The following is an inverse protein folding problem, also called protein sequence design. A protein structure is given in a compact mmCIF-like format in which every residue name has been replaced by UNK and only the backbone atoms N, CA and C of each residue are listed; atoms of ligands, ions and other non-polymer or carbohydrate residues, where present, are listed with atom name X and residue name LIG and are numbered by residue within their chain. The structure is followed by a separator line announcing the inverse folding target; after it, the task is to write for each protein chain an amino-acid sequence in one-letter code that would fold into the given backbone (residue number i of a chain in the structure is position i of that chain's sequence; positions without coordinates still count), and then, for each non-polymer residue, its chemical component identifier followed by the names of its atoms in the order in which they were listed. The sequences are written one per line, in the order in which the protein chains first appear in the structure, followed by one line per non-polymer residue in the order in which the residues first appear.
data_IF_130936797424
#
_entry.id   IF_130936797424
#
_cell.length_a   1.000
_cell.length_b   1.000
_cell.length_c   1.000
_cell.angle_alpha   90.00
_cell.angle_beta   90.00
_cell.angle_gamma   90.00
#
_symmetry.space_group_name_H-M   'P 1'
#
loop_
_entity.id
_entity.type
_entity.pdbx_description
1 polymer ?
#
# COMPACT_ATOMS: atom_id res chain seq x y z
N UNK A 1 -1.09 -2.34 -16.80
CA UNK A 1 -1.24 -3.05 -18.19
C UNK A 1 -2.57 -3.53 -18.51
N UNK A 2 -3.54 -3.14 -19.50
CA UNK A 2 -4.35 -4.00 -19.74
C UNK A 2 -4.45 -5.29 -19.67
N UNK A 3 -5.32 -5.99 -19.34
CA UNK A 3 -5.27 -7.35 -19.72
C UNK A 3 -6.14 -7.81 -20.63
N UNK A 4 -5.34 -7.92 -21.82
CA UNK A 4 -5.91 -8.41 -22.58
C UNK A 4 -6.83 -9.61 -23.20
N UNK A 5 -6.58 -10.18 -22.21
CA UNK A 5 -7.47 -11.98 -22.23
C UNK A 5 -8.38 -12.09 -21.33
N UNK A 6 -9.25 -10.64 -20.53
CA UNK A 6 -10.62 -10.63 -19.70
C UNK A 6 -10.98 -9.18 -19.99
N UNK A 7 -11.88 -9.01 -20.95
CA UNK A 7 -12.54 -7.84 -20.97
C UNK A 7 -13.66 -7.33 -20.34
N UNK A 8 -14.06 -8.82 -19.40
CA UNK A 8 -14.86 -8.39 -18.58
C UNK A 8 -14.34 -7.81 -17.05
N UNK A 9 -13.54 -8.20 -16.58
CA UNK A 9 -12.88 -7.48 -15.28
C UNK A 9 -12.17 -6.73 -15.67
N UNK A 10 -11.80 -5.78 -17.20
CA UNK A 10 -11.41 -4.55 -16.93
C UNK A 10 -12.73 -3.54 -17.34
N UNK A 11 -13.75 -4.40 -17.51
CA UNK A 11 -15.10 -3.16 -17.59
C UNK A 11 -15.69 -3.02 -15.99
N UNK A 12 -15.60 -4.39 -15.24
CA UNK A 12 -15.72 -3.89 -13.95
C UNK A 12 -14.80 -3.07 -12.65
N UNK A 13 -13.53 -2.96 -13.43
CA UNK A 13 -12.54 -2.32 -12.88
C UNK A 13 -13.08 -1.15 -13.21
N UNK A 14 -13.52 -0.66 -14.31
CA UNK A 14 -13.86 0.37 -15.25
C UNK A 14 -14.74 1.40 -14.15
N UNK A 15 -15.48 0.48 -13.87
CA UNK A 15 -17.06 0.48 -13.44
C UNK A 15 -16.53 1.18 -11.69
N UNK A 16 -15.59 -0.17 -10.92
CA UNK A 16 -15.46 0.52 -10.13
C UNK A 16 -15.08 2.24 -10.08
N UNK A 17 -13.61 1.84 -10.18
CA UNK A 17 -13.03 3.16 -10.26
C UNK A 17 -13.74 4.25 -10.26
N UNK A 18 -15.15 4.34 -11.64
CA UNK A 18 -16.34 5.29 -12.13
C UNK A 18 -16.95 5.33 -10.44
N UNK A 19 -17.50 4.78 -9.82
CA UNK A 19 -18.27 4.91 -8.63
C UNK A 19 -17.62 5.43 -7.44
N UNK A 20 -16.10 5.10 -7.42
CA UNK A 20 -15.05 5.37 -6.51
C UNK A 20 -14.98 6.96 -6.44
N UNK A 21 -14.31 7.74 -8.17
CA UNK A 21 -14.58 8.83 -8.81
C UNK A 21 -15.63 9.41 -8.58
N UNK A 22 -17.25 8.69 -8.45
CA UNK A 22 -18.60 9.68 -7.60
C UNK A 22 -18.23 10.06 -6.49
N UNK A 23 -18.03 9.09 -5.74
CA UNK A 23 -17.74 9.15 -4.31
C UNK A 23 -17.28 10.01 -3.59
N UNK A 24 -15.79 10.72 -4.70
CA UNK A 24 -14.99 11.65 -4.27
C UNK A 24 -15.41 13.32 -4.53
N UNK A 25 -16.25 12.97 -6.00
CA UNK A 25 -17.15 14.40 -6.17
C UNK A 25 -18.18 14.43 -5.19
N UNK A 26 -18.80 13.51 -4.03
CA UNK A 26 -19.60 14.10 -3.47
C UNK A 26 -19.15 14.82 -2.13
N UNK A 27 -17.80 13.90 -2.10
CA UNK A 27 -16.89 14.62 -0.85
C UNK A 27 -16.77 16.24 -1.12
N UNK A 28 -16.26 16.74 -2.37
CA UNK A 28 -16.31 18.14 -2.95
C UNK A 28 -14.70 18.30 -2.74
N UNK A 29 -13.73 17.15 -3.55
CA UNK A 29 -12.53 16.79 -3.27
C UNK A 29 -12.25 17.61 -4.60
N UNK A 30 -10.73 18.38 -4.45
CA UNK A 30 -10.84 18.84 -5.58
C UNK A 30 -10.24 17.53 -6.89
N UNK A 31 -10.53 18.87 -8.02
CA UNK A 31 -10.61 17.86 -9.20
C UNK A 31 -9.34 17.00 -9.80
N UNK A 32 -8.34 17.70 -9.61
CA UNK A 32 -6.85 17.19 -9.51
C UNK A 32 -6.26 16.51 -8.84
N UNK A 33 -6.69 16.81 -7.55
CA UNK A 33 -6.96 15.33 -5.84
C UNK A 33 -7.62 14.05 -6.31
N UNK A 34 -8.77 14.10 -6.98
CA UNK A 34 -9.74 13.06 -7.98
C UNK A 34 -9.20 12.53 -9.06
N UNK A 35 -8.54 13.57 -9.74
CA UNK A 35 -7.66 12.63 -10.52
C UNK A 35 -6.54 11.84 -10.00
N UNK A 36 -6.10 12.31 -9.38
CA UNK A 36 -4.90 11.36 -9.09
C UNK A 36 -5.02 10.14 -7.90
N UNK A 37 -5.94 10.27 -6.76
CA UNK A 37 -6.69 9.53 -6.06
C UNK A 37 -7.30 8.18 -7.03
N UNK A 38 -7.33 8.01 -8.10
CA UNK A 38 -8.07 7.13 -9.18
C UNK A 38 -7.06 6.79 -9.98
N UNK A 39 -6.03 7.11 -10.02
CA UNK A 39 -4.68 6.96 -10.93
C UNK A 39 -3.82 6.32 -9.54
N UNK A 40 -3.75 6.49 -8.99
CA UNK A 40 -2.86 5.29 -7.33
C UNK A 40 -3.97 4.31 -7.22
N UNK A 41 -5.01 4.10 -6.90
CA UNK A 41 -6.25 3.40 -6.77
C UNK A 41 -6.21 2.21 -8.00
N UNK A 42 -6.22 2.48 -9.05
CA UNK A 42 -5.97 1.66 -10.20
C UNK A 42 -4.63 1.00 -10.58
N UNK A 43 -3.24 2.20 -9.97
CA UNK A 43 -2.00 1.23 -9.93
C UNK A 43 -2.05 0.08 -9.06
N UNK A 44 -2.65 0.82 -7.52
CA UNK A 44 -2.31 -0.54 -6.80
C UNK A 44 -3.65 -1.58 -7.03
N UNK A 45 -4.73 -1.41 -7.42
CA UNK A 45 -5.24 -2.63 -8.26
C UNK A 45 -4.44 -3.74 -9.40
N UNK A 46 -4.33 -2.69 -9.71
CA UNK A 46 -3.65 -3.72 -11.23
C UNK A 46 -2.09 -3.94 -10.56
N UNK A 47 -1.91 -3.84 -9.08
CA UNK A 47 -0.48 -4.60 -8.70
C UNK A 47 -1.36 -5.62 -8.19
N UNK A 48 -2.82 -5.73 -7.25
CA UNK A 48 -3.31 -6.52 -6.20
C UNK A 48 -3.60 -7.75 -7.26
N UNK A 49 -4.19 -7.32 -8.33
CA UNK A 49 -5.44 -8.72 -8.93
C UNK A 49 -4.54 -9.74 -9.15
N UNK A 50 -3.72 -9.77 -10.41
CA UNK A 50 -2.66 -10.63 -10.23
C UNK A 50 -1.61 -11.64 -9.36
N UNK A 51 -1.61 -10.65 -8.16
CA UNK A 51 -0.65 -11.06 -7.09
C UNK A 51 -1.62 -11.97 -6.14
N UNK A 52 -3.13 -12.01 -6.26
CA UNK A 52 -4.24 -12.79 -5.98
C UNK A 52 -4.78 -13.89 -6.73
N UNK A 53 -4.54 -13.37 -8.06
CA UNK A 53 -4.50 -14.88 -9.22
C UNK A 53 -3.64 -15.76 -8.84
N UNK A 54 -2.38 -15.87 -8.43
CA UNK A 54 -1.51 -17.20 -8.51
C UNK A 54 -2.04 -17.82 -7.10
N UNK A 55 -3.22 -17.66 -6.97
CA UNK A 55 -3.52 -18.69 -5.75
C UNK A 55 -5.09 -18.64 -5.80
N UNK A 56 -6.12 -18.82 -6.65
CA UNK A 56 -7.38 -18.61 -6.95
C UNK A 56 -8.05 -18.29 -8.09
N UNK A 57 -9.25 -19.09 -8.60
CA UNK A 57 -10.10 -19.08 -9.86
C UNK A 57 -10.95 -17.55 -9.68
N UNK A 58 -10.41 -16.36 -9.61
CA UNK A 58 -10.94 -15.16 -9.15
C UNK A 58 -11.46 -15.04 -10.53
N UNK A 59 -11.65 -15.20 -11.90
CA UNK A 59 -12.14 -14.82 -12.78
C UNK A 59 -13.15 -15.31 -13.29
N UNK A 60 -14.02 -16.42 -12.90
CA UNK A 60 -15.46 -16.87 -13.20
C UNK A 60 -16.19 -16.50 -12.49
N UNK A 61 -16.08 -15.29 -11.61
CA UNK A 61 -16.99 -13.73 -11.21
C UNK A 61 -16.27 -13.09 -10.60
N UNK A 62 -15.91 -11.88 -10.88
CA UNK A 62 -14.83 -10.70 -10.60
C UNK A 62 -15.95 -9.93 -9.74
N UNK A 63 -15.85 -10.43 -8.19
CA UNK A 63 -16.04 -9.29 -7.03
C UNK A 63 -15.48 -8.84 -6.43
N UNK A 64 -15.41 -7.24 -6.12
CA UNK A 64 -14.53 -6.52 -5.84
C UNK A 64 -14.84 -6.64 -4.52
N UNK A 65 -15.73 -7.04 -3.44
CA UNK A 65 -16.25 -7.53 -1.89
C UNK A 65 -15.14 -8.78 -1.96
N UNK A 66 -15.05 -9.50 -2.68
CA UNK A 66 -13.98 -11.07 -2.56
C UNK A 66 -12.42 -10.38 -2.35
N UNK A 67 -12.38 -9.28 -3.50
CA UNK A 67 -10.87 -8.82 -3.24
C UNK A 67 -10.26 -7.85 -2.36
N UNK A 68 -11.62 -7.14 -2.06
CA UNK A 68 -10.92 -6.39 -0.75
C UNK A 68 -10.95 -6.90 0.20
N UNK A 69 -11.87 -7.93 0.66
CA UNK A 69 -11.79 -8.80 1.95
C UNK A 69 -10.42 -9.37 2.19
N UNK A 70 -10.11 -9.91 0.72
CA UNK A 70 -8.34 -10.74 0.87
C UNK A 70 -7.45 -9.80 1.50
N UNK A 71 -7.55 -8.27 1.06
CA UNK A 71 -6.40 -7.82 1.68
C UNK A 71 -6.29 -7.70 3.13
N UNK A 72 -5.08 -7.94 3.81
CA UNK A 72 -4.42 -8.38 4.90
C UNK A 72 -3.15 -7.30 5.23
N UNK A 73 -2.92 -7.38 6.40
CA UNK A 73 -1.49 -6.70 6.62
C UNK A 73 -0.54 -6.90 5.71
N UNK A 74 -0.20 -8.22 5.62
CA UNK A 74 0.92 -9.00 4.78
C UNK A 74 0.43 -8.63 3.27
N UNK A 75 -0.49 -8.62 2.85
CA UNK A 75 -0.42 -7.86 1.06
C UNK A 75 -0.46 -6.33 1.41
N UNK A 76 -0.73 -5.61 2.19
CA UNK A 76 -0.35 -4.41 2.67
C UNK A 76 0.88 -4.34 2.43
N UNK A 77 2.01 -5.02 3.18
CA UNK A 77 3.59 -4.98 3.27
C UNK A 77 4.29 -5.17 2.08
N UNK A 78 3.39 -6.59 1.28
CA UNK A 78 3.93 -6.83 0.05
C UNK A 78 4.33 -5.53 -1.25
N UNK A 79 2.80 -4.71 -1.23
CA UNK A 79 2.73 -3.72 -2.23
C UNK A 79 3.62 -2.42 -1.47
N UNK A 80 4.36 -2.52 -0.12
CA UNK A 80 4.81 -1.32 0.24
C UNK A 80 6.19 -1.64 -0.42
N UNK A 81 6.53 -2.93 0.07
CA UNK A 81 8.12 -3.65 -0.65
C UNK A 81 8.43 -3.55 -1.96
N UNK A 82 6.97 -3.82 -2.45
CA UNK A 82 7.10 -3.41 -4.33
C UNK A 82 7.44 -1.88 -4.72
N UNK A 83 6.63 -0.98 -4.06
CA UNK A 83 6.97 0.63 -4.39
C UNK A 83 8.41 1.29 -4.10
N UNK A 84 8.73 0.55 -3.07
CA UNK A 84 10.15 0.63 -2.83
C UNK A 84 11.16 -0.29 -3.85
N UNK A 85 10.99 -1.43 -4.00
CA UNK A 85 12.43 -2.22 -5.24
C UNK A 85 11.62 -1.65 -6.71
N UNK A 86 10.94 -1.07 -6.80
CA UNK A 86 10.02 -0.23 -8.08
C UNK A 86 10.84 1.30 -8.11
N UNK A 87 11.64 1.86 -6.97
CA UNK A 87 12.39 3.19 -6.67
C UNK A 87 11.32 3.92 -6.85
N UNK A 88 9.67 3.22 -6.46
CA UNK A 88 8.91 5.04 -6.57
C UNK A 88 9.34 6.02 -5.32
N UNK A 89 9.27 7.29 -5.49
CA UNK A 89 10.03 8.63 -5.04
C UNK A 89 9.12 8.51 -3.77
N UNK A 90 9.30 8.65 -2.36
CA UNK A 90 8.83 8.68 -1.79
C UNK A 90 7.20 9.82 -1.53
N UNK A 91 7.61 10.88 -2.04
CA UNK A 91 6.14 11.73 -1.94
C UNK A 91 5.28 11.22 -3.04
N UNK A 92 5.89 10.43 -3.59
CA UNK A 92 4.55 9.51 -4.66
C UNK A 92 3.76 8.20 -3.87
N UNK A 93 5.05 7.28 -2.85
CA UNK A 93 4.40 6.60 -2.12
C UNK A 93 3.73 6.62 -1.04
N UNK A 94 3.48 8.55 -0.67
CA UNK A 94 2.83 8.79 0.50
C UNK A 94 1.22 9.37 -0.33
N UNK A 95 1.46 9.75 -1.56
CA UNK A 95 0.41 9.99 -2.47
C UNK A 95 -0.23 8.67 -2.36
N UNK A 96 -0.24 7.52 -2.85
CA UNK A 96 -0.31 6.35 -2.92
C UNK A 96 -1.41 5.83 -1.72
N UNK A 97 -0.28 6.30 -0.51
CA UNK A 97 -1.02 5.32 0.74
C UNK A 97 -2.29 6.19 1.07
N UNK A 98 -2.52 7.85 0.84
CA UNK A 98 -3.51 8.50 1.23
C UNK A 98 -4.23 8.55 0.13
N UNK A 99 -4.36 8.21 -1.40
CA UNK A 99 -5.73 7.47 -2.07
C UNK A 99 -5.70 6.00 -1.37
N UNK A 100 -5.25 5.46 -0.83
CA UNK A 100 -5.64 3.96 -0.93
C UNK A 100 -6.51 4.25 0.82
N UNK A 101 -6.10 5.00 2.02
CA UNK A 101 -7.05 5.60 2.98
C UNK A 101 -8.53 6.17 2.13
N UNK A 102 -8.16 6.71 1.92
CA UNK A 102 -9.69 7.45 0.89
C UNK A 102 -10.23 6.36 0.31
N UNK A 103 -9.71 4.99 -0.44
CA UNK A 103 -10.17 3.52 -0.96
C UNK A 103 -10.85 3.28 0.22
N UNK A 104 -10.25 3.26 1.54
CA UNK A 104 -11.06 2.93 2.12
C UNK A 104 -12.20 2.82 3.15
N UNK A 105 -12.36 4.33 2.76
CA UNK A 105 -13.61 5.43 3.28
C UNK A 105 -14.49 5.09 2.20
N UNK A 106 -13.91 4.81 0.96
CA UNK A 106 -15.08 4.54 -0.07
C UNK A 106 -15.78 3.54 0.05
N UNK A 107 -14.97 2.18 0.63
CA UNK A 107 -15.69 0.88 1.13
C UNK A 107 -16.39 0.78 1.89
N UNK A 108 -16.11 1.88 2.79
CA UNK A 108 -16.57 1.67 4.23
C UNK A 108 -18.20 2.30 4.09
N UNK A 109 -18.06 3.44 3.41
CA UNK A 109 -19.29 4.32 2.67
C UNK A 109 -20.07 2.85 1.83
N UNK A 110 -19.90 1.87 1.27
CA UNK A 110 -20.63 1.43 0.63
C UNK A 110 -20.84 0.35 0.82
N UNK A 111 -20.67 -0.22 2.20
CA UNK A 111 -20.80 -1.43 3.00
C UNK A 111 -19.75 -2.46 2.11
N UNK A 112 -18.62 -2.43 1.71
CA UNK A 112 -17.87 -3.33 1.22
C UNK A 112 -17.08 -4.03 1.90
N UNK A 113 -16.38 -3.50 3.51
CA UNK A 113 -15.46 -3.70 4.58
C UNK A 113 -16.40 -3.17 5.54
N UNK A 114 -15.64 -4.10 6.75
CA UNK A 114 -16.28 -3.41 8.12
C UNK A 114 -15.07 -2.44 8.58
N UNK A 115 -14.11 -2.67 8.34
CA UNK A 115 -13.19 -1.62 8.68
C UNK A 115 -11.98 -1.11 7.40
N UNK A 116 -11.49 -0.46 8.08
CA UNK A 116 -10.46 0.47 7.10
C UNK A 116 -9.16 -0.55 7.29
N UNK A 117 -8.87 -1.21 6.54
CA UNK A 117 -7.21 -1.81 6.75
C UNK A 117 -5.75 -1.13 6.32
N UNK A 118 -6.79 0.18 5.57
CA UNK A 118 -5.43 1.41 5.14
C UNK A 118 -5.06 2.24 5.82
N UNK A 119 -5.97 2.35 6.94
CA UNK A 119 -5.06 3.56 7.80
C UNK A 119 -4.10 3.30 8.63
N UNK A 120 -4.03 1.71 8.77
CA UNK A 120 -2.47 1.23 9.29
C UNK A 120 -1.66 1.95 8.33
N UNK A 121 -1.54 2.16 6.90
CA UNK A 121 -0.59 2.68 6.01
C UNK A 121 -0.18 4.10 6.84
N UNK A 122 1.21 4.43 7.29
CA UNK A 122 1.55 5.72 8.05
C UNK A 122 2.57 6.28 6.58
N UNK A 123 2.45 7.74 7.05
CA UNK A 123 3.21 8.80 5.91
C UNK A 123 4.50 8.39 6.24
N UNK A 124 4.96 7.97 5.31
CA UNK A 124 6.41 7.66 5.55
C UNK A 124 7.15 9.29 5.39
N UNK A 125 7.82 9.73 6.68
CA UNK A 125 8.03 10.70 6.62
C UNK A 125 10.08 10.26 6.06
N UNK A 126 11.15 11.54 5.48
CA UNK A 126 12.21 11.57 5.38
C UNK A 126 12.97 11.65 6.29
N UNK A 127 11.77 12.16 7.27
CA UNK A 127 12.81 12.42 8.40
C UNK A 127 13.29 10.60 8.98
N UNK A 128 14.08 10.38 9.50
CA UNK A 128 14.36 9.51 10.28
C UNK A 128 13.58 9.08 11.67
N UNK A 129 12.42 8.29 11.29
CA UNK A 129 11.74 8.04 12.50
C UNK A 129 13.09 7.05 13.66
N UNK A 130 12.47 8.00 14.60
CA UNK A 130 12.93 7.11 16.11
C UNK A 130 11.98 8.31 16.66
N UNK A 131 10.83 7.51 17.11
CA UNK A 131 9.94 7.03 18.30
C UNK A 131 10.36 6.33 19.57
N UNK A 132 10.85 6.32 20.28
CA UNK A 132 10.89 6.52 21.81
C UNK A 132 10.97 5.01 22.65
N UNK A 133 10.29 4.08 21.44
CA UNK A 133 10.53 2.30 22.33
C UNK A 133 11.93 1.44 22.25
N UNK A 134 12.63 1.91 22.71
CA UNK A 134 13.34 0.50 23.23
C UNK A 134 14.76 0.56 22.19
N UNK A 135 15.75 1.74 22.39
CA UNK A 135 16.31 2.07 21.13
C UNK A 135 18.01 0.93 20.92
N UNK A 136 17.25 -0.22 20.49
CA UNK A 136 18.71 -1.21 19.73
C UNK A 136 18.94 -0.79 18.41
N UNK A 137 18.03 -0.34 17.67
CA UNK A 137 18.69 0.73 16.41
C UNK A 137 19.06 1.37 16.43
N UNK A 138 19.13 3.08 17.43
CA UNK A 138 19.77 3.90 17.73
C UNK A 138 20.77 3.56 17.45
N UNK A 139 21.16 2.74 18.82
CA UNK A 139 22.84 2.21 19.49
C UNK A 139 23.32 1.59 17.55
N UNK A 140 22.45 0.60 17.32
CA UNK A 140 22.79 -0.30 15.62
C UNK A 140 23.44 1.28 14.72
N UNK A 141 22.40 1.87 15.04
CA UNK A 141 22.82 3.42 13.95
C UNK A 141 24.25 3.72 14.06
N UNK A 142 24.56 4.12 15.42
CA UNK A 142 25.69 4.86 16.41
C UNK A 142 26.65 4.38 15.92
N UNK A 143 26.85 2.85 16.18
CA UNK A 143 27.88 1.61 15.87
C UNK A 143 27.83 1.53 14.10
N UNK A 144 27.28 1.69 13.27
CA UNK A 144 27.57 2.02 12.16
C UNK A 144 28.02 3.38 11.28
N UNK A 145 27.74 4.29 11.67
CA UNK A 145 28.55 5.33 12.02
C UNK A 145 29.98 5.46 12.44
N UNK A 146 29.83 5.25 13.70
CA UNK A 146 31.25 4.85 14.14
C UNK A 146 32.05 4.08 13.42
N UNK A 147 31.54 3.03 12.48
CA UNK A 147 32.15 1.97 11.92
C UNK A 147 32.98 2.88 10.56
N UNK A 148 32.33 4.39 10.27
CA UNK A 148 32.63 4.56 9.08
C UNK A 148 31.87 5.20 8.06
N UNK A 149 30.35 4.02 8.02
CA UNK A 149 29.32 4.16 7.19
C UNK A 149 28.74 4.84 6.50
N UNK A 150 28.62 5.39 5.22
CA UNK A 150 27.92 6.77 4.96
C UNK A 150 26.86 6.94 5.23
N UNK A 151 26.38 7.97 5.53
CA UNK A 151 24.49 8.13 6.40
C UNK A 151 23.52 7.16 5.12
N UNK A 152 23.61 6.98 3.93
CA UNK A 152 22.97 6.87 2.85
C UNK A 152 23.29 5.44 3.32
N UNK A 153 24.09 4.67 3.31
CA UNK A 153 24.77 3.13 3.83
C UNK A 153 23.78 2.59 4.93
N UNK A 154 24.17 3.85 6.10
CA UNK A 154 23.21 3.85 7.58
C UNK A 154 21.83 3.92 7.54
N UNK A 155 21.51 4.25 6.41
CA UNK A 155 20.24 4.56 6.09
C UNK A 155 19.56 3.49 5.82
N UNK A 156 19.97 2.63 4.64
CA UNK A 156 19.85 1.37 4.13
C UNK A 156 19.44 0.38 4.63
N UNK A 157 20.67 -0.21 5.81
CA UNK A 157 20.90 -1.15 6.82
C UNK A 157 19.73 -0.59 7.75
N UNK A 158 19.13 0.39 8.47
CA UNK A 158 18.31 0.66 8.92
C UNK A 158 16.66 0.55 8.64
N UNK A 159 16.58 0.66 7.43
CA UNK A 159 15.25 0.31 6.49
C UNK A 159 15.36 -1.32 6.66
N UNK A 160 15.85 -1.70 6.02
CA UNK A 160 16.40 -3.36 5.40
C UNK A 160 16.29 -3.95 7.22
N UNK A 161 16.70 -3.41 8.51
CA UNK A 161 16.77 -4.21 9.42
C UNK A 161 15.40 -3.82 10.39
N UNK A 162 14.38 -2.95 10.06
CA UNK A 162 13.02 -2.52 10.57
C UNK A 162 12.26 -3.60 9.68
N UNK A 163 12.60 -3.79 8.51
CA UNK A 163 11.81 -4.79 7.56
C UNK A 163 11.62 -6.21 8.05
N UNK A 164 13.25 -6.46 8.10
CA UNK A 164 13.67 -7.67 8.92
C UNK A 164 13.03 -8.18 10.29
N UNK A 165 12.86 -7.30 11.29
CA UNK A 165 12.38 -7.39 12.36
C UNK A 165 10.78 -6.93 12.13
N UNK A 166 9.84 -6.57 11.51
CA UNK A 166 8.81 -6.62 11.19
C UNK A 166 7.83 -8.21 10.52
N UNK A 167 8.98 -8.56 9.62
CA UNK A 167 8.92 -9.57 9.39
C UNK A 167 8.91 -10.86 10.37
N UNK A 168 9.81 -10.95 10.76
CA UNK A 168 10.20 -11.75 12.15
C UNK A 168 9.04 -11.79 13.34
N UNK A 169 8.73 -10.42 13.55
CA UNK A 169 7.75 -10.88 14.27
C UNK A 169 6.39 -11.44 13.54
N UNK A 170 5.49 -11.18 12.74
CA UNK A 170 5.00 -11.80 11.81
C UNK A 170 5.00 -13.11 11.46
N UNK A 171 5.99 -14.04 11.99
CA UNK A 171 6.65 -15.19 11.88
C UNK A 171 6.16 -15.88 12.98
N UNK A 172 6.65 -15.30 14.17
CA UNK A 172 6.61 -15.25 15.49
C UNK A 172 5.17 -15.28 16.22
N UNK A 173 4.55 -14.43 15.58
CA UNK A 173 2.85 -15.07 16.38
C UNK A 173 1.62 -16.01 15.46
N UNK A 174 2.43 -17.02 14.96
CA UNK A 174 1.56 -18.36 14.43
C UNK A 174 1.19 -19.09 16.02
#
# INVERSE_FOLDING_TARGET
MYNPYNVEANEHLENFLKSFRNFLVAEKTASITQRGYVSDVKFFLNWLIPHLQKNSDLYSNFDFSVILKKINPKILSNYNFFLIESKIPLKSINRKYSALRKLGSFCLSQNLIAENIFDNLKTLSDRPLFPEHKCHLGQFKEDLLRKGLTKITVKNYLVDTKQFLIWSKNKLEV
#
